data_IF_965799024698
#
_entry.id   IF_965799024698
#
_cell.length_a   1.000
_cell.length_b   1.000
_cell.length_c   1.000
_cell.angle_alpha   90.00
_cell.angle_beta   90.00
_cell.angle_gamma   90.00
#
_symmetry.space_group_name_H-M   'P 1'
#
loop_
_entity.id
_entity.type
_entity.pdbx_description
1 polymer ?
#
# COMPACT_ATOMS: atom_id res chain seq x y z
N UNK A 1 57.03 -51.30 -20.90
CA UNK A 1 57.18 -49.98 -20.04
C UNK A 1 56.06 -48.75 -20.68
N UNK A 2 56.23 -48.45 -22.51
CA UNK A 2 55.55 -47.79 -22.62
C UNK A 2 54.57 -47.63 -23.50
N UNK A 3 53.81 -48.65 -23.12
CA UNK A 3 51.97 -49.38 -23.01
C UNK A 3 51.27 -49.11 -22.25
N UNK A 4 51.88 -49.18 -20.77
CA UNK A 4 51.17 -49.01 -19.56
C UNK A 4 51.55 -47.08 -19.13
N UNK A 5 51.81 -46.33 -19.88
CA UNK A 5 52.17 -44.86 -19.97
C UNK A 5 51.34 -44.40 -20.95
N UNK A 6 50.77 -44.69 -22.06
CA UNK A 6 49.86 -44.29 -22.80
C UNK A 6 48.24 -44.55 -22.06
N UNK A 7 47.99 -45.52 -21.61
CA UNK A 7 46.80 -45.89 -20.72
C UNK A 7 46.45 -45.44 -19.97
N UNK A 8 47.07 -44.83 -19.03
CA UNK A 8 47.20 -43.53 -17.71
C UNK A 8 47.11 -42.51 -18.73
N UNK A 9 47.80 -42.02 -19.41
CA UNK A 9 46.99 -40.97 -20.20
C UNK A 9 46.08 -40.59 -20.63
N UNK A 10 45.51 -41.48 -21.18
CA UNK A 10 44.10 -41.45 -21.58
C UNK A 10 42.90 -41.49 -20.91
N UNK A 11 43.18 -42.30 -19.78
CA UNK A 11 42.26 -42.30 -18.71
C UNK A 11 42.48 -40.80 -17.85
N UNK A 12 43.35 -40.08 -17.83
CA UNK A 12 43.41 -39.01 -17.14
C UNK A 12 42.75 -37.89 -17.89
N UNK A 13 42.77 -38.15 -19.47
CA UNK A 13 42.10 -37.01 -20.42
C UNK A 13 40.67 -37.36 -20.56
N UNK A 14 40.01 -38.77 -20.47
CA UNK A 14 39.15 -39.05 -20.15
C UNK A 14 38.18 -38.49 -18.69
N UNK A 15 38.72 -38.91 -17.56
CA UNK A 15 38.22 -38.11 -16.69
C UNK A 15 38.29 -36.44 -16.38
N UNK A 16 39.17 -35.78 -17.03
CA UNK A 16 39.35 -34.37 -16.96
C UNK A 16 37.69 -34.02 -17.90
N UNK A 17 37.93 -34.84 -19.62
CA UNK A 17 37.03 -34.02 -20.36
C UNK A 17 35.70 -34.38 -19.49
N UNK A 18 35.06 -35.41 -18.85
CA UNK A 18 33.99 -35.55 -17.78
C UNK A 18 34.22 -34.83 -16.94
N UNK A 19 34.45 -34.43 -16.12
CA UNK A 19 34.44 -33.69 -15.48
C UNK A 19 34.45 -32.03 -15.81
N UNK A 20 34.83 -31.36 -17.38
CA UNK A 20 34.80 -30.62 -17.81
C UNK A 20 33.03 -30.46 -18.25
N UNK A 21 32.38 -31.51 -18.80
CA UNK A 21 31.00 -31.77 -19.45
C UNK A 21 30.20 -31.67 -18.13
N UNK A 22 30.40 -32.08 -16.94
CA UNK A 22 29.64 -32.08 -15.87
C UNK A 22 29.92 -30.69 -15.18
N UNK A 23 31.07 -30.12 -15.27
CA UNK A 23 31.01 -28.26 -14.66
C UNK A 23 29.98 -27.28 -15.74
N UNK A 24 29.97 -28.12 -17.03
CA UNK A 24 29.48 -27.13 -18.03
C UNK A 24 28.02 -27.33 -18.15
N UNK A 25 27.27 -28.29 -17.96
CA UNK A 25 26.01 -28.89 -17.75
C UNK A 25 25.10 -28.85 -16.30
N UNK A 26 25.99 -28.50 -15.49
CA UNK A 26 25.57 -27.95 -13.47
C UNK A 26 25.57 -26.58 -14.03
N UNK A 27 26.65 -25.67 -14.71
CA UNK A 27 26.45 -24.34 -15.06
C UNK A 27 25.39 -23.88 -15.94
N UNK A 28 25.17 -24.67 -17.01
CA UNK A 28 23.75 -24.49 -17.61
C UNK A 28 22.49 -24.98 -16.65
N UNK A 29 22.40 -25.60 -16.23
CA UNK A 29 21.41 -26.22 -14.99
C UNK A 29 20.97 -24.90 -13.77
N UNK A 30 22.17 -24.50 -13.91
CA UNK A 30 21.88 -22.58 -13.04
C UNK A 30 21.49 -21.59 -13.60
N UNK A 31 21.97 -21.35 -14.62
CA UNK A 31 21.75 -20.32 -15.63
C UNK A 31 20.42 -20.47 -15.78
N UNK A 32 19.65 -21.72 -16.26
CA UNK A 32 17.98 -21.89 -16.50
C UNK A 32 17.15 -21.64 -15.02
N UNK A 33 17.62 -21.25 -14.24
CA UNK A 33 16.95 -21.54 -12.98
C UNK A 33 16.05 -19.99 -11.95
N UNK A 34 16.96 -18.77 -12.90
CA UNK A 34 16.72 -17.50 -12.15
C UNK A 34 15.41 -16.53 -13.98
N UNK A 35 14.67 -17.22 -13.70
CA UNK A 35 13.38 -16.48 -14.34
C UNK A 35 13.70 -15.20 -12.93
N UNK A 36 14.25 -14.15 -12.61
CA UNK A 36 13.60 -12.93 -12.51
C UNK A 36 12.45 -12.21 -12.23
N UNK A 37 11.67 -12.46 -11.68
CA UNK A 37 10.13 -11.91 -11.65
C UNK A 37 10.66 -10.61 -11.48
N UNK A 38 9.88 -9.67 -12.44
CA UNK A 38 10.07 -8.51 -13.10
C UNK A 38 8.70 -7.76 -12.68
N UNK A 39 8.96 -7.35 -11.71
CA UNK A 39 7.35 -6.49 -11.23
C UNK A 39 7.27 -5.02 -12.62
N UNK A 40 5.94 -5.07 -13.30
CA UNK A 40 6.11 -3.96 -13.89
C UNK A 40 6.32 -2.70 -13.47
N UNK A 41 7.15 -1.93 -13.99
CA UNK A 41 7.25 -0.46 -13.82
C UNK A 41 5.85 0.40 -14.22
N UNK A 42 5.32 0.65 -12.80
CA UNK A 42 4.04 2.15 -12.49
C UNK A 42 3.11 1.75 -11.77
N UNK A 43 2.83 2.96 -11.38
CA UNK A 43 1.55 2.99 -10.62
C UNK A 43 0.34 3.69 -11.43
N UNK A 44 -0.90 2.95 -11.59
CA UNK A 44 -1.86 3.70 -12.67
C UNK A 44 -2.49 3.67 -11.91
N UNK A 45 -3.30 4.95 -12.24
CA UNK A 45 -4.52 5.13 -12.16
C UNK A 45 -5.58 4.32 -12.59
N UNK A 46 -7.35 4.11 -11.90
CA UNK A 46 -7.71 3.66 -12.69
C UNK A 46 -8.83 4.20 -14.15
N UNK A 47 -8.52 5.51 -14.22
CA UNK A 47 -9.06 6.16 -15.35
C UNK A 47 -7.89 5.93 -16.26
N UNK A 48 -6.36 5.69 -16.23
CA UNK A 48 -5.09 5.68 -17.13
C UNK A 48 -4.25 4.28 -17.42
N UNK A 49 -4.84 3.32 -16.84
CA UNK A 49 -4.39 2.02 -16.48
C UNK A 49 -4.64 1.33 -18.30
N UNK A 50 -3.24 1.03 -18.13
CA UNK A 50 -2.76 0.30 -19.39
C UNK A 50 -3.51 -1.08 -20.27
N UNK A 51 -4.74 -1.20 -20.32
CA UNK A 51 -5.52 -2.66 -20.39
C UNK A 51 -5.39 -3.14 -21.86
N UNK A 52 -4.92 -2.32 -22.79
CA UNK A 52 -4.44 -3.12 -24.03
C UNK A 52 -2.97 -3.92 -23.56
N UNK A 53 -2.17 -3.28 -22.76
CA UNK A 53 -0.72 -3.69 -23.10
C UNK A 53 -0.80 -4.95 -21.55
N UNK A 54 -1.41 -4.80 -21.03
CA UNK A 54 -2.06 -5.68 -19.80
C UNK A 54 -2.35 -7.04 -20.30
N UNK A 55 -3.42 -6.87 -20.97
CA UNK A 55 -4.34 -7.85 -21.95
C UNK A 55 -3.21 -8.66 -22.54
N UNK A 56 -2.74 -8.15 -23.31
CA UNK A 56 -1.38 -8.77 -24.61
C UNK A 56 -0.65 -9.46 -23.54
N UNK A 57 0.30 -9.15 -22.73
CA UNK A 57 1.27 -9.60 -21.60
C UNK A 57 1.38 -10.53 -21.08
N UNK A 58 -0.27 -10.24 -20.49
CA UNK A 58 -0.37 -11.36 -19.46
C UNK A 58 -1.78 -12.67 -19.94
N UNK A 59 -2.41 -12.12 -21.03
CA UNK A 59 -3.48 -12.92 -21.27
C UNK A 59 -4.58 -12.66 -20.54
N UNK A 60 -4.91 -11.74 -19.88
CA UNK A 60 -6.14 -10.83 -19.02
C UNK A 60 -6.92 -10.64 -19.97
N UNK A 61 -8.14 -10.53 -19.67
CA UNK A 61 -9.62 -9.45 -20.07
C UNK A 61 -9.83 -8.75 -18.99
N UNK A 62 -9.07 -7.79 -18.72
CA UNK A 62 -9.25 -6.78 -17.90
C UNK A 62 -10.05 -5.44 -18.73
N UNK A 63 -11.11 -5.21 -18.75
CA UNK A 63 -11.78 -3.81 -18.99
C UNK A 63 -12.35 -3.09 -18.44
N UNK A 64 -13.05 -1.69 -18.41
CA UNK A 64 -13.51 -0.63 -17.99
C UNK A 64 -14.50 -1.09 -16.39
N UNK A 65 -14.90 -2.00 -17.09
CA UNK A 65 -15.70 -2.36 -16.14
C UNK A 65 -15.09 -3.58 -14.65
N UNK A 66 -14.29 -4.42 -14.87
CA UNK A 66 -13.12 -4.83 -13.84
C UNK A 66 -12.69 -3.90 -13.26
N UNK A 67 -12.04 -2.32 -14.15
CA UNK A 67 -11.16 -1.08 -13.11
C UNK A 67 -12.16 -1.02 -12.30
N UNK A 68 -13.36 -0.20 -12.64
CA UNK A 68 -14.46 0.32 -11.87
C UNK A 68 -15.16 -0.28 -10.43
N UNK A 69 -14.96 -1.61 -11.03
CA UNK A 69 -15.34 -2.54 -9.74
C UNK A 69 -14.36 -2.50 -8.18
N UNK A 70 -12.97 -2.86 -9.16
CA UNK A 70 -11.91 -2.44 -8.20
C UNK A 70 -11.63 -1.25 -7.34
N UNK A 71 -12.01 0.04 -7.93
CA UNK A 71 -12.15 1.18 -7.60
C UNK A 71 -13.14 1.35 -7.11
N UNK A 72 -14.41 0.84 -7.15
CA UNK A 72 -15.12 0.77 -5.98
C UNK A 72 -15.27 0.18 -4.79
N UNK A 73 -14.39 -0.97 -4.96
CA UNK A 73 -14.28 -1.98 -4.10
C UNK A 73 -12.88 -1.11 -2.92
N UNK A 74 -12.37 -0.97 -3.68
CA UNK A 74 -11.05 0.01 -2.81
C UNK A 74 -11.64 1.01 -2.07
N UNK A 75 -10.75 1.29 -0.98
CA UNK A 75 -11.31 1.77 0.20
C UNK A 75 -9.97 2.43 0.87
N UNK A 76 -9.85 3.73 1.39
CA UNK A 76 -8.92 4.98 1.34
C UNK A 76 -9.73 4.81 3.63
N UNK A 77 -8.84 4.93 4.32
CA UNK A 77 -8.81 5.33 5.68
C UNK A 77 -8.73 6.63 5.77
N UNK A 78 -9.11 6.94 7.17
CA UNK A 78 -9.05 8.78 7.19
C UNK A 78 -7.35 9.05 7.76
N UNK A 79 -7.02 7.57 8.51
CA UNK A 79 -5.40 7.32 8.87
C UNK A 79 -4.38 7.24 7.74
N UNK A 80 -4.98 7.18 6.73
CA UNK A 80 -4.08 7.10 5.38
C UNK A 80 -3.93 5.75 4.87
N UNK A 81 -4.16 4.76 5.24
CA UNK A 81 -4.28 3.34 4.73
C UNK A 81 -5.21 2.97 3.64
N UNK A 82 -5.14 1.90 2.89
CA UNK A 82 -5.71 1.21 1.88
C UNK A 82 -6.57 0.18 2.76
N UNK A 83 -7.63 0.06 2.18
CA UNK A 83 -8.37 -1.28 2.70
C UNK A 83 -9.10 -1.35 1.51
N UNK A 84 -9.99 -2.56 1.19
CA UNK A 84 -10.86 -3.24 0.54
C UNK A 84 -12.54 -3.64 0.88
N UNK A 85 -13.20 -3.38 0.43
CA UNK A 85 -14.70 -4.21 0.62
C UNK A 85 -14.44 -5.59 0.36
N UNK A 86 -15.17 -6.27 0.74
CA UNK A 86 -14.95 -7.77 0.95
C UNK A 86 -16.35 -8.43 0.82
N UNK A 87 -17.18 -7.83 0.95
CA UNK A 87 -18.63 -8.73 1.39
C UNK A 87 -19.76 -7.47 0.37
N UNK A 88 -20.53 -7.31 0.53
CA UNK A 88 -22.10 -7.17 -0.35
C UNK A 88 -22.44 -6.55 1.20
N UNK A 89 -22.27 -6.22 2.24
CA UNK A 89 -22.86 -5.98 3.36
C UNK A 89 -21.61 -5.07 4.31
N UNK A 90 -20.93 -4.27 3.25
CA UNK A 90 -19.93 -3.16 4.02
C UNK A 90 -18.80 -3.61 4.67
N UNK A 91 -18.51 -5.07 4.81
CA UNK A 91 -17.09 -5.72 5.52
C UNK A 91 -15.83 -4.98 4.83
N UNK A 92 -15.17 -4.29 5.34
CA UNK A 92 -13.66 -3.78 5.16
C UNK A 92 -13.05 -4.68 5.44
N UNK A 93 -11.39 -5.17 4.61
CA UNK A 93 -10.31 -5.50 5.29
C UNK A 93 -9.88 -4.68 4.92
N UNK A 94 -8.69 -4.02 6.05
CA UNK A 94 -7.13 -3.41 6.44
C UNK A 94 -6.06 -4.34 6.97
N UNK A 95 -5.33 -3.29 7.13
CA UNK A 95 -4.23 -4.00 8.54
C UNK A 95 -4.50 -3.55 9.90
N UNK A 96 -3.92 -4.32 10.81
CA UNK A 96 -4.03 -4.48 11.97
C UNK A 96 -3.87 -2.95 12.32
N UNK A 97 -2.40 -2.64 12.08
CA UNK A 97 -1.66 -1.24 12.64
C UNK A 97 -2.57 -0.05 12.33
N UNK A 98 -3.72 -0.18 10.94
CA UNK A 98 -4.45 0.60 10.97
C UNK A 98 -5.85 0.66 11.55
N UNK A 99 -6.44 0.14 12.33
CA UNK A 99 -7.02 0.06 13.30
C UNK A 99 -6.73 0.14 14.99
N UNK A 100 -5.71 -0.04 14.97
CA UNK A 100 -4.53 0.25 15.97
C UNK A 100 -5.42 1.31 17.20
N UNK A 101 -5.32 2.23 16.80
CA UNK A 101 -5.76 3.75 17.39
C UNK A 101 -7.63 3.63 17.45
N UNK A 102 -8.18 2.72 17.17
CA UNK A 102 -9.46 2.69 17.39
C UNK A 102 -9.34 1.61 18.58
N UNK A 103 -9.03 0.54 18.42
CA UNK A 103 -9.01 -0.36 19.32
C UNK A 103 -8.78 -0.14 20.47
N UNK A 104 -6.91 1.03 20.48
CA UNK A 104 -6.78 1.90 21.99
C UNK A 104 -8.05 2.29 22.31
N UNK A 105 -8.35 3.30 21.53
CA UNK A 105 -9.60 4.83 21.84
C UNK A 105 -10.71 3.58 22.77
N UNK A 106 -11.23 2.68 22.13
CA UNK A 106 -12.06 1.73 22.61
C UNK A 106 -11.61 0.92 24.36
N UNK A 107 -10.33 0.73 24.20
CA UNK A 107 -9.84 0.45 25.80
C UNK A 107 -10.16 1.18 26.85
N UNK A 108 -10.37 0.16 28.22
CA UNK A 108 -10.54 0.98 29.30
C UNK A 108 -10.56 -0.20 30.47
N UNK A 109 -9.49 -0.17 31.37
CA UNK A 109 -9.50 -0.91 32.42
C UNK A 109 -10.95 -1.48 32.77
N UNK A 110 -10.95 -3.14 32.92
CA UNK A 110 -9.93 -3.85 33.09
C UNK A 110 -10.06 -3.99 31.64
N UNK A 111 -10.33 -3.88 30.55
CA UNK A 111 -10.85 -4.27 29.11
C UNK A 111 -9.48 -4.17 28.49
N UNK A 112 -8.36 -4.27 27.37
CA UNK A 112 -7.34 -3.83 26.56
C UNK A 112 -7.43 -4.76 25.35
N UNK A 113 -8.14 -3.72 24.26
CA UNK A 113 -8.21 -4.49 23.08
C UNK A 113 -7.14 -4.28 22.30
N UNK A 114 -5.92 -3.81 22.74
CA UNK A 114 -5.02 -3.71 21.74
C UNK A 114 -4.40 -5.23 22.45
N UNK A 115 -4.07 -5.54 23.64
CA UNK A 115 -3.32 -6.67 24.10
C UNK A 115 -3.95 -7.74 23.60
N UNK A 116 -5.25 -7.86 24.12
CA UNK A 116 -6.10 -9.41 24.44
C UNK A 116 -7.62 -9.39 22.83
N UNK A 117 -6.98 -8.16 21.57
CA UNK A 117 -7.70 -8.75 20.71
C UNK A 117 -9.00 -8.13 20.87
N UNK A 118 -9.73 -8.27 19.47
CA UNK A 118 -11.23 -7.88 19.74
C UNK A 118 -12.09 -8.29 18.82
N UNK A 119 -13.17 -9.08 18.91
CA UNK A 119 -13.90 -10.07 17.87
C UNK A 119 -15.55 -9.65 18.49
N UNK A 120 -16.07 -9.20 17.45
CA UNK A 120 -17.78 -9.07 17.40
C UNK A 120 -18.21 -10.46 17.35
N UNK A 121 -19.07 -10.94 18.48
CA UNK A 121 -19.95 -11.72 17.62
C UNK A 121 -21.04 -11.82 16.44
N UNK A 122 -21.51 -10.82 16.98
CA UNK A 122 -22.72 -10.16 16.53
C UNK A 122 -22.87 -9.38 15.93
N UNK A 123 -23.87 -8.39 15.30
CA UNK A 123 -23.78 -7.36 14.69
C UNK A 123 -23.83 -5.55 15.65
N UNK A 124 -24.36 -6.13 16.39
CA UNK A 124 -24.84 -5.25 17.43
C UNK A 124 -23.34 -5.24 18.42
N UNK A 125 -22.83 -5.96 18.54
CA UNK A 125 -21.35 -6.16 19.59
C UNK A 125 -20.21 -5.06 18.76
N UNK A 126 -20.12 -5.07 17.19
CA UNK A 126 -19.65 -3.87 16.64
C UNK A 126 -19.67 -2.36 16.97
N UNK A 127 -18.35 -1.99 17.34
CA UNK A 127 -17.59 -0.54 18.19
C UNK A 127 -17.58 0.53 17.15
N UNK A 128 -18.15 1.08 17.43
CA UNK A 128 -17.65 2.70 16.80
C UNK A 128 -16.31 3.15 16.89
N UNK A 129 -15.59 3.46 15.75
CA UNK A 129 -13.98 3.79 16.12
C UNK A 129 -13.84 5.28 15.95
N UNK A 130 -14.08 6.13 17.06
CA UNK A 130 -14.34 7.13 17.08
C UNK A 130 -13.18 7.79 16.06
N UNK A 131 -14.00 8.98 15.30
CA UNK A 131 -12.86 9.92 14.34
C UNK A 131 -12.74 8.60 13.09
N UNK A 132 -12.48 7.82 12.70
CA UNK A 132 -12.53 6.77 11.62
C UNK A 132 -13.57 7.29 10.44
N UNK A 133 -12.98 7.81 8.98
CA UNK A 133 -13.52 7.89 8.28
C UNK A 133 -13.64 7.01 7.09
N UNK A 134 -14.13 6.10 6.52
CA UNK A 134 -13.57 5.38 4.97
C UNK A 134 -14.18 6.13 3.75
N UNK A 135 -13.80 6.23 2.65
CA UNK A 135 -13.42 6.77 1.60
C UNK A 135 -13.41 5.56 0.89
N UNK A 136 -14.57 5.81 -0.34
CA UNK A 136 -14.54 5.39 -1.70
C UNK A 136 -14.75 6.24 -2.82
N UNK A 137 -13.14 6.09 -3.18
CA UNK A 137 -13.97 6.44 -4.91
C UNK A 137 -14.73 6.47 -5.96
N UNK A 138 -15.50 7.41 -5.78
CA UNK A 138 -16.69 7.20 -7.03
C UNK A 138 -16.54 7.63 -7.94
N UNK A 139 -15.78 8.93 -8.39
CA UNK A 139 -15.80 9.47 -10.06
C UNK A 139 -14.06 9.84 -10.21
N UNK A 140 -13.86 9.97 -10.79
CA UNK A 140 -12.42 10.79 -11.45
C UNK A 140 -12.88 11.68 -12.65
N UNK A 141 -12.44 13.32 -12.37
CA UNK A 141 -12.99 14.32 -13.76
C UNK A 141 -12.16 14.96 -14.09
N UNK A 142 -11.52 15.00 -15.15
CA UNK A 142 -10.21 15.73 -15.55
C UNK A 142 -10.44 17.44 -15.53
N UNK A 143 -9.12 17.70 -14.91
CA UNK A 143 -9.54 19.45 -14.23
C UNK A 143 -8.30 20.11 -14.98
N UNK A 144 -7.75 19.33 -15.83
CA UNK A 144 -6.46 19.52 -16.46
C UNK A 144 -6.09 21.32 -17.29
N UNK A 145 -7.39 20.81 -18.33
CA UNK A 145 -7.59 22.20 -19.21
C UNK A 145 -8.12 23.58 -17.98
N UNK A 146 -8.60 23.16 -16.96
CA UNK A 146 -9.29 24.45 -16.13
C UNK A 146 -8.06 24.41 -15.40
N UNK A 147 -7.12 24.24 -14.94
CA UNK A 147 -6.08 24.49 -14.13
C UNK A 147 -4.87 25.16 -14.92
N UNK A 148 -4.72 24.20 -15.54
CA UNK A 148 -3.40 25.39 -16.88
C UNK A 148 -4.10 26.38 -17.48
N UNK A 149 -5.50 26.81 -17.78
CA UNK A 149 -6.14 28.19 -17.99
C UNK A 149 -5.78 28.74 -17.43
N UNK A 150 -6.13 28.53 -15.89
CA UNK A 150 -5.87 29.26 -14.73
C UNK A 150 -4.52 30.25 -14.84
N UNK A 151 -3.58 29.20 -15.13
CA UNK A 151 -2.29 29.66 -14.74
C UNK A 151 -1.25 29.78 -15.64
N UNK A 152 -1.89 30.13 -17.10
CA UNK A 152 -1.41 30.67 -18.35
C UNK A 152 -0.74 31.54 -18.29
N UNK A 153 0.72 31.74 -18.77
CA UNK A 153 1.62 32.97 -18.90
C UNK A 153 2.12 33.47 -17.10
N UNK A 154 1.63 32.60 -16.28
CA UNK A 154 2.20 32.80 -14.77
C UNK A 154 3.48 32.16 -14.54
N UNK A 155 4.30 33.06 -13.69
CA UNK A 155 5.63 32.12 -13.46
C UNK A 155 5.60 32.34 -11.88
N UNK A 156 6.41 31.48 -11.10
CA UNK A 156 6.59 31.61 -9.50
C UNK A 156 5.79 31.83 -8.55
N UNK A 157 5.62 32.79 -7.54
CA UNK A 157 4.39 33.04 -6.69
C UNK A 157 3.50 33.12 -7.17
N UNK A 158 2.87 34.12 -8.39
CA UNK A 158 1.94 33.97 -9.13
C UNK A 158 1.11 33.08 -9.53
N UNK A 159 1.80 31.84 -10.42
CA UNK A 159 1.51 30.62 -10.56
C UNK A 159 1.32 29.73 -9.52
N UNK A 160 1.75 29.51 -8.51
CA UNK A 160 1.18 28.70 -7.04
C UNK A 160 0.60 29.20 -6.94
N UNK A 161 -0.50 30.75 -6.82
CA UNK A 161 -1.29 31.26 -6.28
C UNK A 161 -2.64 30.79 -6.93
N UNK A 162 -2.38 31.33 -8.44
CA UNK A 162 -3.63 30.86 -9.34
C UNK A 162 -3.47 29.74 -9.42
N UNK A 163 -2.79 28.80 -9.47
CA UNK A 163 -3.26 27.00 -9.39
C UNK A 163 -4.05 26.84 -7.90
N UNK A 164 -3.59 27.05 -7.23
CA UNK A 164 -4.26 27.34 -5.61
C UNK A 164 -5.58 27.04 -5.22
N UNK A 165 -5.85 28.36 -6.06
CA UNK A 165 -7.59 29.30 -5.97
C UNK A 165 -8.32 28.07 -6.61
N UNK A 166 -7.31 28.24 -7.95
CA UNK A 166 -8.08 27.21 -9.15
C UNK A 166 -8.64 26.31 -8.59
N UNK A 167 -7.84 25.09 -8.20
CA UNK A 167 -7.59 24.33 -7.33
C UNK A 167 -8.95 23.98 -6.15
N UNK A 168 -8.89 24.76 -5.56
CA UNK A 168 -9.75 25.32 -4.55
C UNK A 168 -11.04 25.41 -4.78
N UNK A 169 -11.25 26.16 -6.20
CA UNK A 169 -12.57 26.40 -6.76
C UNK A 169 -12.98 24.89 -7.69
N UNK A 170 -12.24 24.24 -8.08
CA UNK A 170 -12.54 22.69 -8.01
C UNK A 170 -13.06 22.12 -7.88
N UNK A 171 -12.49 22.03 -6.07
CA UNK A 171 -12.48 21.05 -4.97
C UNK A 171 -14.41 21.47 -4.61
N UNK A 172 -14.15 22.82 -4.23
CA UNK A 172 -15.15 23.23 -3.77
C UNK A 172 -16.85 23.10 -4.77
N UNK A 173 -16.86 23.55 -5.97
CA UNK A 173 -17.84 23.19 -6.74
C UNK A 173 -17.76 21.49 -7.60
N UNK A 174 -17.11 20.69 -7.21
CA UNK A 174 -17.56 19.45 -7.25
C UNK A 174 -18.55 19.11 -6.19
N UNK A 175 -18.12 19.21 -4.67
CA UNK A 175 -19.00 19.00 -3.87
C UNK A 175 -20.06 19.65 -3.43
N UNK A 176 -20.35 21.10 -3.92
CA UNK A 176 -21.19 21.94 -3.49
C UNK A 176 -22.77 21.02 -3.62
N UNK A 177 -22.95 21.07 -1.60
CA UNK A 177 -24.38 21.31 -1.58
C UNK A 177 -24.11 18.95 -1.52
N UNK A 178 -23.26 18.65 -1.68
CA UNK A 178 -23.26 17.41 -0.88
C UNK A 178 -21.85 16.74 0.07
N UNK A 179 -21.13 17.55 0.72
CA UNK A 179 -20.31 17.93 1.14
C UNK A 179 -20.07 17.02 2.48
N UNK A 180 -21.54 16.39 3.05
CA UNK A 180 -21.69 16.06 4.17
C UNK A 180 -21.38 14.58 3.90
N UNK A 181 -21.85 14.16 2.89
CA UNK A 181 -21.40 12.57 2.26
C UNK A 181 -20.25 12.50 1.55
N UNK A 182 -19.65 13.22 0.50
CA UNK A 182 -18.58 13.33 0.01
C UNK A 182 -17.53 14.35 0.06
N UNK A 183 -16.29 13.98 -0.35
CA UNK A 183 -15.06 15.06 -0.05
C UNK A 183 -14.57 14.88 -1.52
N UNK A 184 -13.99 16.27 -1.97
CA UNK A 184 -13.54 16.51 -3.08
C UNK A 184 -12.36 16.52 -2.83
N UNK A 185 -11.32 16.25 -3.78
CA UNK A 185 -9.95 16.49 -4.02
C UNK A 185 -9.07 16.56 -5.38
N UNK A 186 -8.69 17.62 -5.49
CA UNK A 186 -7.72 17.86 -7.05
C UNK A 186 -6.59 17.14 -6.68
N UNK A 187 -6.23 16.48 -7.27
CA UNK A 187 -5.28 15.32 -7.08
C UNK A 187 -3.81 15.64 -8.42
N UNK A 188 -2.56 15.92 -8.07
CA UNK A 188 -1.70 16.28 -9.06
C UNK A 188 -1.04 15.13 -9.57
N UNK A 189 -0.90 15.00 -10.91
CA UNK A 189 0.16 13.77 -11.09
C UNK A 189 0.91 14.42 -12.19
N UNK A 190 2.44 13.66 -12.39
CA UNK A 190 3.31 13.76 -13.30
C UNK A 190 4.03 15.05 -12.99
N UNK A 191 3.76 15.62 -11.62
CA UNK A 191 4.38 16.80 -11.24
C UNK A 191 3.72 18.45 -12.00
N UNK A 192 2.62 18.10 -11.97
CA UNK A 192 1.31 19.22 -12.25
C UNK A 192 1.27 18.74 -13.81
N UNK A 193 1.72 18.06 -14.64
CA UNK A 193 1.17 17.52 -15.86
C UNK A 193 -0.23 17.08 -15.99
N UNK A 194 -0.58 16.82 -15.13
CA UNK A 194 -2.44 16.48 -15.20
C UNK A 194 -3.11 16.92 -13.70
N UNK A 195 -3.80 17.02 -13.85
CA UNK A 195 -5.24 18.08 -12.79
C UNK A 195 -6.40 16.41 -12.95
N UNK A 196 -7.05 15.80 -11.27
CA UNK A 196 -7.86 15.24 -11.45
C UNK A 196 -8.73 15.25 -10.40
N UNK A 197 -9.94 15.85 -10.27
CA UNK A 197 -10.34 15.87 -8.99
C UNK A 197 -11.22 14.62 -8.58
N UNK A 198 -10.52 13.97 -7.65
CA UNK A 198 -11.55 12.90 -7.03
C UNK A 198 -12.45 13.12 -5.97
N UNK A 199 -13.71 12.54 -6.65
CA UNK A 199 -15.03 12.43 -5.33
C UNK A 199 -15.20 11.07 -5.08
N UNK A 200 -14.75 11.44 -3.61
CA UNK A 200 -14.33 9.98 -2.56
C UNK A 200 -16.05 10.26 -1.71
N UNK A 201 -17.19 9.01 -1.67
CA UNK A 201 -17.85 8.74 -0.78
C UNK A 201 -17.50 8.61 0.60
N UNK A 202 -17.91 9.59 1.63
CA UNK A 202 -17.31 9.30 2.79
C UNK A 202 -18.46 8.30 3.46
N UNK A 203 -17.83 7.58 4.77
CA UNK A 203 -18.74 6.89 5.78
C UNK A 203 -18.35 6.95 6.98
N UNK A 204 -18.73 7.70 8.05
CA UNK A 204 -18.61 8.24 9.24
C UNK A 204 -18.84 7.03 10.30
N UNK A 205 -19.52 6.50 10.25
CA UNK A 205 -19.87 5.07 10.98
C UNK A 205 -19.42 4.06 10.86
N UNK A 206 -18.26 3.99 11.42
CA UNK A 206 -16.88 2.71 10.69
C UNK A 206 -16.85 2.40 12.16
N UNK A 207 -16.94 0.89 12.24
CA UNK A 207 -17.20 0.35 13.67
C UNK A 207 -16.19 -1.02 12.96
N UNK A 208 -15.56 -1.05 14.75
CA UNK A 208 -14.70 -2.60 14.56
C UNK A 208 -15.43 -3.64 14.55
N UNK A 209 -14.97 -4.99 13.78
CA UNK A 209 -15.21 -6.04 13.78
C UNK A 209 -13.96 -7.04 14.33
N UNK A 210 -13.39 -6.96 14.13
CA UNK A 210 -12.13 -7.75 14.67
C UNK A 210 -10.80 -6.83 14.35
N UNK A 211 -9.67 -7.29 15.52
CA UNK A 211 -8.49 -6.95 15.16
C UNK A 211 -7.71 -7.97 16.16
N UNK A 212 -6.76 -8.80 15.47
CA UNK A 212 -6.36 -9.78 16.83
C UNK A 212 -5.47 -9.11 17.82
N UNK A 213 -4.69 -10.09 18.31
CA UNK A 213 -3.54 -9.43 19.57
C UNK A 213 -2.44 -8.56 19.10
N UNK A 214 -2.02 -7.29 20.04
CA UNK A 214 -1.01 -6.54 19.27
C UNK A 214 0.05 -7.64 18.85
N UNK A 215 0.76 -8.57 20.29
CA UNK A 215 1.13 -9.43 20.01
C UNK A 215 1.22 -10.37 18.84
N UNK A 216 0.31 -10.77 18.45
CA UNK A 216 0.18 -11.43 16.79
C UNK A 216 0.03 -10.81 15.74
N UNK A 217 -0.29 -9.69 15.70
CA UNK A 217 -0.04 -8.68 14.59
C UNK A 217 0.77 -7.97 14.07
N UNK A 218 1.75 -7.89 15.28
CA UNK A 218 3.36 -7.16 15.29
C UNK A 218 4.67 -8.15 16.13
N UNK A 219 5.17 -8.33 15.42
CA UNK A 219 6.61 -9.22 16.29
C UNK A 219 7.79 -9.20 15.34
N UNK A 220 8.88 -9.48 16.16
CA UNK A 220 9.69 -9.34 15.41
C UNK A 220 10.94 -8.04 15.01
N UNK A 221 9.94 -7.08 15.40
CA UNK A 221 10.33 -5.89 14.83
C UNK A 221 10.39 -5.47 13.37
N UNK A 222 11.04 -3.96 13.28
CA UNK A 222 11.13 -3.60 12.00
C UNK A 222 11.84 -4.70 10.79
N UNK A 223 12.47 -5.47 10.82
CA UNK A 223 13.83 -6.58 10.37
C UNK A 223 12.41 -7.78 9.68
N UNK A 224 11.60 -8.07 10.69
CA UNK A 224 10.50 -9.06 9.93
C UNK A 224 9.38 -8.71 9.61
N UNK A 225 9.25 -7.38 9.93
CA UNK A 225 8.06 -6.33 9.22
C UNK A 225 7.99 -6.43 7.67
N UNK A 226 9.36 -6.11 7.38
CA UNK A 226 10.14 -5.57 6.20
C UNK A 226 10.20 -6.90 5.08
N UNK A 227 10.59 -8.29 5.81
CA UNK A 227 11.34 -9.31 5.09
C UNK A 227 9.83 -10.00 4.65
N UNK A 228 10.42 -11.31 3.90
CA UNK A 228 9.45 -12.22 3.12
C UNK A 228 10.21 -13.74 3.78
N UNK A 229 9.46 -14.80 4.00
CA UNK A 229 7.93 -14.61 4.46
C UNK A 229 7.84 -13.72 5.66
N UNK A 230 6.57 -12.88 5.80
CA UNK A 230 6.45 -12.26 6.84
C UNK A 230 5.36 -12.99 7.46
N UNK A 231 5.31 -13.19 9.01
CA UNK A 231 4.33 -14.26 9.50
C UNK A 231 3.40 -13.54 10.30
N UNK A 232 3.64 -11.70 10.60
CA UNK A 232 2.76 -11.33 11.84
C UNK A 232 1.11 -11.43 10.52
N UNK A 233 -0.27 -11.41 11.61
CA UNK A 233 -1.17 -11.49 11.47
C UNK A 233 -1.71 -9.73 11.19
N UNK A 234 -0.79 -8.88 10.39
CA UNK A 234 -1.23 -7.53 10.40
C UNK A 234 -2.89 -7.00 9.28
N UNK A 235 -3.55 -8.06 10.07
CA UNK A 235 -4.83 -8.01 9.13
C UNK A 235 -6.49 -7.77 10.53
N UNK A 236 -7.05 -6.87 9.82
CA UNK A 236 -8.21 -6.48 10.68
C UNK A 236 -9.54 -6.02 9.91
N UNK A 237 -10.55 -6.37 10.59
CA UNK A 237 -11.73 -5.97 9.87
C UNK A 237 -12.62 -4.80 10.19
N UNK A 238 -13.18 -3.93 9.80
CA UNK A 238 -14.01 -2.91 10.04
C UNK A 238 -15.49 -2.96 8.99
N UNK A 239 -16.66 -2.40 9.28
CA UNK A 239 -18.00 -2.47 8.62
C UNK A 239 -18.07 -0.92 8.64
N UNK A 240 -18.74 -0.46 7.76
CA UNK A 240 -19.08 0.62 7.32
C UNK A 240 -20.71 0.72 7.00
N UNK A 241 -21.40 1.41 8.04
CA UNK A 241 -22.85 1.98 7.89
C UNK A 241 -23.36 2.92 7.76
N UNK A 242 -24.74 3.04 7.61
CA UNK A 242 -25.20 4.20 7.33
C UNK A 242 -27.05 4.14 7.72
N UNK A 243 -27.02 5.00 8.55
CA UNK A 243 -28.27 5.42 9.06
C UNK A 243 -28.17 4.19 10.12
N UNK A 244 -27.40 3.67 10.59
CA UNK A 244 -28.00 2.19 11.78
C UNK A 244 -27.53 0.99 11.05
N UNK A 245 -27.47 0.95 9.73
CA UNK A 245 -27.54 -0.15 9.13
C UNK A 245 -26.04 0.03 8.22
N UNK A 246 -25.41 -1.66 8.07
CA UNK A 246 -24.57 -1.89 6.72
C UNK A 246 -25.04 -1.50 5.56
N UNK A 247 -24.14 -0.94 4.90
CA UNK A 247 -23.72 -0.33 4.09
C UNK A 247 -23.79 -1.12 2.91
N UNK A 248 -25.16 -1.44 1.72
CA UNK A 248 -25.04 -2.35 0.95
C UNK A 248 -23.78 -1.87 -0.07
N UNK A 249 -22.57 -2.56 -0.60
CA UNK A 249 -21.82 -2.94 -1.16
C UNK A 249 -21.45 -3.96 -2.36
N UNK A 250 -22.47 -3.94 -3.04
CA UNK A 250 -22.20 -4.33 -4.26
C UNK A 250 -20.93 -4.82 -5.47
N UNK A 251 -20.33 -3.93 -5.51
CA UNK A 251 -18.99 -3.89 -5.78
C UNK A 251 -18.10 -4.02 -4.22
N UNK A 252 -17.50 -5.01 -4.71
CA UNK A 252 -16.44 -5.77 -3.70
C UNK A 252 -15.95 -6.91 -4.34
N UNK A 253 -14.18 -6.98 -3.31
CA UNK A 253 -13.32 -7.98 -3.55
C UNK A 253 -14.19 -9.61 -3.35
N UNK A 254 -14.24 -10.70 -4.32
CA UNK A 254 -14.43 -11.79 -3.95
C UNK A 254 -13.08 -12.44 -3.72
N UNK A 255 -13.24 -13.69 -2.23
CA UNK A 255 -12.24 -14.43 -1.66
C UNK A 255 -11.93 -15.31 -3.00
N UNK A 256 -10.83 -16.12 -3.22
CA UNK A 256 -10.40 -17.08 -3.63
C UNK A 256 -10.30 -18.10 -2.89
N UNK A 257 -10.64 -18.98 -2.85
CA UNK A 257 -10.13 -20.66 -1.92
C UNK A 257 -9.14 -20.73 -2.55
N UNK A 258 -8.62 -20.42 -3.78
CA UNK A 258 -7.46 -21.21 -4.69
C UNK A 258 -6.10 -19.88 -4.41
N UNK A 259 -4.69 -20.78 -4.01
CA UNK A 259 -3.35 -19.86 -4.25
C UNK A 259 -3.36 -19.21 -5.61
N UNK A 260 -3.13 -18.17 -5.54
CA UNK A 260 -2.27 -17.60 -7.15
C UNK A 260 -1.28 -18.49 -7.33
N UNK A 261 -1.45 -19.11 -8.88
CA UNK A 261 -0.05 -20.05 -9.29
C UNK A 261 1.34 -19.15 -9.72
N UNK A 262 2.49 -20.04 -9.38
CA UNK A 262 3.38 -19.26 -10.01
C UNK A 262 3.07 -18.37 -11.59
N UNK A 263 3.81 -17.59 -12.00
CA UNK A 263 3.88 -16.48 -12.83
C UNK A 263 2.08 -16.35 -13.28
N UNK A 264 1.32 -16.33 -11.75
CA UNK A 264 -0.39 -15.52 -12.07
C UNK A 264 0.53 -13.82 -12.01
N UNK A 265 -0.24 -12.97 -12.74
CA UNK A 265 -0.65 -11.29 -12.73
C UNK A 265 -1.26 -11.42 -11.09
N UNK A 266 -0.82 -10.44 -10.63
CA UNK A 266 -1.08 -10.09 -9.68
C UNK A 266 -1.85 -8.32 -9.73
N UNK A 267 -2.39 -7.88 -8.85
CA UNK A 267 -2.65 -6.56 -9.17
C UNK A 267 -3.19 -6.22 -7.46
N UNK A 268 -2.14 -4.93 -7.09
CA UNK A 268 -2.17 -4.43 -5.89
C UNK A 268 -3.43 -2.86 -5.79
N UNK A 269 -4.45 -3.02 -5.53
CA UNK A 269 -5.32 -1.53 -5.56
C UNK A 269 -5.46 -1.13 -4.14
N UNK A 270 -5.00 0.64 -3.84
CA UNK A 270 -5.18 0.76 -3.02
C UNK A 270 -4.25 2.27 -2.83
N UNK A 271 -4.02 3.01 -2.46
CA UNK A 271 -3.57 4.38 -1.89
C UNK A 271 -2.22 4.18 -1.06
N UNK A 272 -1.49 4.22 -1.93
CA UNK A 272 0.10 4.20 -1.47
C UNK A 272 0.62 5.85 -1.45
N UNK A 273 1.28 5.71 -0.22
CA UNK A 273 1.92 7.19 0.39
C UNK A 273 2.81 7.77 -1.04
N UNK A 274 3.87 7.80 -1.26
CA UNK A 274 4.94 8.35 -2.46
C UNK A 274 5.97 7.58 -2.59
N UNK A 275 6.13 7.66 -3.89
CA UNK A 275 7.53 7.07 -4.85
C UNK A 275 8.40 8.09 -5.27
N UNK A 276 9.87 7.60 -5.40
CA UNK A 276 10.59 8.46 -5.66
C UNK A 276 11.64 7.48 -6.91
N UNK A 277 10.52 7.57 -8.30
CA UNK A 277 11.07 7.23 -9.62
C UNK A 277 11.20 8.35 -10.06
N UNK A 278 12.20 7.95 -10.79
CA UNK A 278 12.81 8.94 -12.14
C UNK A 278 12.94 10.29 -11.78
N UNK A 279 13.68 10.12 -10.81
CA UNK A 279 14.74 11.28 -9.90
C UNK A 279 15.74 11.95 -11.17
N UNK A 280 16.43 13.14 -10.90
CA UNK A 280 17.39 13.30 -11.35
C UNK A 280 18.46 13.01 -10.55
N UNK A 281 20.10 13.10 -11.68
CA UNK A 281 21.18 13.05 -10.33
C UNK A 281 21.47 13.70 -9.78
N UNK A 282 21.13 15.10 -9.75
CA UNK A 282 21.27 16.17 -8.84
C UNK A 282 19.97 15.87 -7.76
N UNK A 283 18.76 15.61 -7.79
CA UNK A 283 17.69 15.14 -6.71
C UNK A 283 18.31 13.74 -5.99
N UNK A 284 19.08 13.25 -6.61
CA UNK A 284 19.91 11.87 -5.90
C UNK A 284 20.81 12.65 -4.87
N UNK A 285 21.75 13.50 -5.61
CA UNK A 285 22.44 14.17 -5.09
C UNK A 285 22.29 15.08 -3.34
N UNK A 286 21.54 15.47 -3.80
CA UNK A 286 20.61 16.36 -2.64
C UNK A 286 20.00 15.21 -1.67
N UNK A 287 19.30 14.32 -2.21
CA UNK A 287 18.76 12.90 -1.27
C UNK A 287 19.78 12.76 -0.17
N UNK A 288 21.04 12.41 -1.12
CA UNK A 288 22.29 11.54 -0.43
C UNK A 288 23.02 12.46 0.42
N UNK A 289 23.62 13.96 0.36
CA UNK A 289 24.36 14.57 0.81
C UNK A 289 23.46 15.60 1.58
N UNK A 290 22.26 16.08 1.52
CA UNK A 290 21.15 16.77 3.03
C UNK A 290 20.56 16.23 3.37
N UNK A 291 19.63 15.82 2.98
CA UNK A 291 18.07 14.89 3.38
C UNK A 291 18.30 13.72 4.23
N UNK A 292 19.34 13.01 3.85
CA UNK A 292 19.29 11.78 4.85
C UNK A 292 20.26 11.62 5.79
N UNK A 293 21.54 12.69 5.65
CA UNK A 293 22.12 13.45 6.85
C UNK A 293 21.31 13.78 7.58
N UNK A 294 20.42 14.56 7.17
CA UNK A 294 19.46 15.58 8.05
C UNK A 294 18.57 14.86 9.22
N UNK A 295 17.86 13.94 8.63
CA UNK A 295 17.34 12.70 9.06
C UNK A 295 17.78 12.15 9.83
N UNK A 296 18.53 11.28 9.75
CA UNK A 296 19.33 10.31 10.63
C UNK A 296 19.96 11.25 12.01
N UNK A 297 20.61 12.40 11.72
CA UNK A 297 20.89 13.25 13.08
C UNK A 297 19.60 13.70 13.80
N UNK A 298 18.24 14.21 13.22
CA UNK A 298 17.33 14.42 13.71
C UNK A 298 16.35 13.07 14.53
N UNK A 299 16.32 11.73 13.52
CA UNK A 299 15.85 10.68 14.17
C UNK A 299 17.15 10.00 15.58
N UNK A 300 18.22 10.56 15.13
CA UNK A 300 19.42 10.17 16.37
C UNK A 300 18.52 10.66 17.76
N UNK A 301 18.70 11.82 17.44
CA UNK A 301 18.48 12.95 18.75
C UNK A 301 17.02 12.70 19.07
N UNK A 302 15.81 12.50 18.39
CA UNK A 302 14.71 11.94 19.06
C UNK A 302 14.35 10.64 19.78
N UNK A 303 15.55 9.70 18.97
CA UNK A 303 15.43 8.37 19.94
C UNK A 303 16.32 8.54 20.91
N UNK A 304 17.20 9.19 21.67
CA UNK A 304 17.60 9.45 22.29
C UNK A 304 17.23 10.33 23.36
N UNK A 305 16.08 11.13 22.72
CA UNK A 305 14.76 11.80 23.85
C UNK A 305 14.14 10.81 24.42
N UNK A 306 13.42 10.17 23.90
CA UNK A 306 12.48 9.16 23.84
C UNK A 306 12.85 7.56 24.77
N UNK A 307 14.59 7.84 24.48
CA UNK A 307 14.83 6.77 25.37
C UNK A 307 14.72 7.25 27.02
N UNK A 308 15.84 8.69 26.96
CA UNK A 308 15.43 8.96 28.63
C UNK A 308 13.76 9.31 28.61
N UNK A 309 13.11 10.03 28.30
CA UNK A 309 11.90 10.06 28.50
C UNK A 309 11.69 8.57 29.32
N UNK A 310 11.53 7.53 28.41
CA UNK A 310 11.32 5.96 29.14
C UNK A 310 12.02 5.76 30.60
N UNK A 311 12.97 5.76 30.60
CA UNK A 311 14.12 5.64 31.44
C UNK A 311 13.10 6.80 32.98
N UNK A 312 13.13 7.36 32.88
CA UNK A 312 12.57 8.33 34.07
C UNK A 312 11.57 8.15 34.81
N UNK A 313 10.39 6.91 34.60
CA UNK A 313 9.61 6.53 34.68
C UNK A 313 8.68 5.16 34.57
N UNK A 314 8.03 4.39 34.71
CA UNK A 314 7.33 3.50 34.51
C UNK A 314 6.01 4.15 33.62
N UNK A 315 5.67 4.67 34.14
CA UNK A 315 4.14 5.45 33.36
C UNK A 315 5.03 6.23 32.23
N UNK A 316 5.92 6.68 31.71
CA UNK A 316 6.51 7.19 30.85
C UNK A 316 7.28 6.23 29.50
N UNK A 317 7.48 4.91 30.12
CA UNK A 317 8.23 3.65 29.68
C UNK A 317 6.62 3.05 28.89
N UNK A 318 5.59 2.94 29.49
CA UNK A 318 4.27 2.85 28.84
C UNK A 318 3.66 3.17 28.06
N UNK A 319 3.82 4.80 28.08
CA UNK A 319 3.25 5.86 27.24
C UNK A 319 4.06 5.80 25.46
N UNK A 320 5.39 5.01 25.87
CA UNK A 320 6.25 4.92 24.61
C UNK A 320 5.83 3.52 23.83
N UNK A 321 5.17 2.80 24.02
CA UNK A 321 5.39 1.36 23.93
C UNK A 321 4.13 0.79 23.31
N UNK A 322 3.05 1.73 24.16
CA UNK A 322 1.51 2.31 23.44
C UNK A 322 1.46 2.84 22.44
#
# INVERSE_FOLDING_TARGET
MLKLLHARADRVRAAVISCLISCLAAGAVLALGTASVQADEGMWTFDNFPIAAVNAKYGTRIDQAWLDKVRLASVRLSSGCSASLVTGQGLVLTNHHCVRDCAQNLSHPPVDYVKDGFTSARREDEKLCPGMVAEVLATITDATVRITAATAGKSGPDFVKARDAEIAGVEKEGCAGKEEKYRCQVVTLYQGGQYKLYTFRKYTDVRLVFAPEGDTAFFGGDPDNFNFPRYDLDCSFVRIYEGGKPVTTPDHLVWSVDAPKDGAPLFVAGNPGSTQRLMTAEQLETLRDVSLPETLILYSQLRGHLLRFSEESGENFARQVR
#
